data_IF_611481708990
#
_entry.id   IF_611481708990
#
_cell.length_a   1.000
_cell.length_b   1.000
_cell.length_c   1.000
_cell.angle_alpha   90.00
_cell.angle_beta   90.00
_cell.angle_gamma   90.00
#
_symmetry.space_group_name_H-M   'P 1'
#
loop_
_entity.id
_entity.type
_entity.pdbx_description
1 polymer ?
#
# COMPACT_ATOMS: atom_id res chain seq x y z
N UNK A 1 27.54 3.84 -4.22
CA UNK A 1 26.88 4.67 -3.39
C UNK A 1 25.93 4.08 -2.02
N UNK A 2 26.43 3.58 -1.25
CA UNK A 2 26.12 3.15 0.20
C UNK A 2 24.58 3.98 0.64
N UNK A 3 23.85 3.37 0.51
CA UNK A 3 22.50 4.03 1.34
C UNK A 3 22.53 3.43 2.90
N UNK A 4 22.51 4.72 3.62
CA UNK A 4 22.56 3.99 4.94
C UNK A 4 20.77 3.65 5.04
N UNK A 5 20.84 2.64 5.80
CA UNK A 5 19.11 1.87 6.29
C UNK A 5 18.83 3.15 7.50
N UNK A 6 17.52 3.10 7.20
CA UNK A 6 16.74 4.17 8.13
C UNK A 6 16.94 3.72 9.51
N UNK A 7 17.27 4.30 10.98
CA UNK A 7 17.85 3.65 11.69
C UNK A 7 16.41 3.79 12.83
N UNK A 8 15.44 4.57 12.34
CA UNK A 8 13.90 4.62 12.88
C UNK A 8 13.24 3.78 11.89
N UNK A 9 12.51 2.83 11.67
CA UNK A 9 11.14 2.49 11.33
C UNK A 9 10.63 3.58 10.34
N UNK A 10 10.56 3.83 9.36
CA UNK A 10 9.57 4.72 8.83
C UNK A 10 8.25 4.61 9.22
N UNK A 11 7.62 5.51 10.13
CA UNK A 11 6.31 5.26 10.32
C UNK A 11 5.71 5.27 9.39
N UNK A 12 5.45 4.18 8.40
CA UNK A 12 3.95 4.24 6.96
C UNK A 12 2.89 4.98 7.37
N UNK A 13 2.33 4.36 8.61
CA UNK A 13 1.33 4.60 9.02
C UNK A 13 0.51 5.88 9.02
N UNK A 14 1.78 6.57 9.68
CA UNK A 14 1.80 8.03 9.70
C UNK A 14 1.93 8.81 8.81
N UNK A 15 2.49 8.11 7.90
CA UNK A 15 2.78 8.91 6.41
C UNK A 15 1.18 8.93 5.44
N UNK A 16 0.97 7.63 5.16
CA UNK A 16 0.20 7.40 4.13
C UNK A 16 -1.69 8.03 5.12
N UNK A 17 -1.34 8.32 6.31
CA UNK A 17 -2.75 9.32 6.82
C UNK A 17 -3.16 10.41 6.02
N UNK A 18 -2.17 10.73 5.31
CA UNK A 18 -2.01 12.11 4.70
C UNK A 18 -2.07 11.99 3.06
N UNK A 19 -2.15 10.31 2.68
CA UNK A 19 -2.19 10.23 1.06
C UNK A 19 -3.34 9.86 0.52
N UNK A 20 -4.21 11.17 0.79
CA UNK A 20 -5.12 11.23 -0.53
C UNK A 20 -6.14 10.15 -1.17
N UNK A 21 -5.66 9.59 -1.92
CA UNK A 21 -5.71 8.54 -3.00
C UNK A 21 -4.84 7.35 -2.95
N UNK A 22 -4.34 7.27 -1.67
CA UNK A 22 -3.71 5.63 -1.75
C UNK A 22 -2.38 5.51 -2.12
N UNK A 23 -1.35 4.57 -2.26
CA UNK A 23 -0.19 4.93 -2.81
C UNK A 23 -0.42 3.80 -3.91
N UNK A 24 1.08 3.63 -4.69
CA UNK A 24 1.23 2.74 -5.40
C UNK A 24 2.65 2.06 -4.85
N UNK A 25 2.51 0.70 -4.91
CA UNK A 25 3.91 -0.14 -4.74
C UNK A 25 4.17 -0.34 -5.66
N UNK A 26 5.64 -0.01 -6.12
CA UNK A 26 6.64 -0.76 -7.41
C UNK A 26 7.54 -1.73 -6.43
N UNK A 27 7.86 -3.21 -7.68
CA UNK A 27 8.61 -3.93 -7.29
C UNK A 27 9.44 -4.34 -8.12
N UNK A 28 10.70 -4.29 -8.27
CA UNK A 28 11.68 -4.78 -9.43
C UNK A 28 12.76 -5.28 -8.71
N UNK A 29 12.41 -6.96 -9.54
CA UNK A 29 13.32 -7.68 -9.21
C UNK A 29 14.45 -7.94 -10.04
N UNK A 30 15.60 -8.33 -9.90
CA UNK A 30 16.68 -8.44 -10.52
C UNK A 30 17.12 -9.29 -12.13
N UNK A 31 16.03 -9.89 -12.14
CA UNK A 31 15.66 -10.37 -13.62
C UNK A 31 14.96 -9.13 -14.07
N UNK A 32 14.70 -8.61 -13.96
CA UNK A 32 13.99 -7.62 -14.93
C UNK A 32 12.43 -7.60 -14.66
N UNK A 33 11.82 -8.56 -13.87
CA UNK A 33 10.19 -8.38 -14.17
C UNK A 33 10.56 -7.42 -12.78
N UNK A 34 8.50 -6.35 -13.25
CA UNK A 34 8.41 -5.35 -12.02
C UNK A 34 6.99 -5.62 -12.33
N UNK A 35 6.56 -5.17 -11.14
CA UNK A 35 5.25 -5.12 -10.99
C UNK A 35 5.29 -4.12 -9.84
N UNK A 36 3.91 -3.28 -10.72
CA UNK A 36 2.95 -1.87 -9.79
C UNK A 36 1.59 -2.75 -9.33
N UNK A 37 1.17 -2.41 -8.20
CA UNK A 37 0.15 -2.68 -7.22
C UNK A 37 -0.08 -1.73 -6.55
N UNK A 38 -1.86 -1.17 -7.22
CA UNK A 38 -2.64 -0.42 -6.12
C UNK A 38 -2.99 -0.54 -4.59
N UNK A 39 -2.49 0.35 -3.55
CA UNK A 39 -2.49 0.30 -2.19
C UNK A 39 -3.36 1.43 -1.68
N UNK A 40 -4.88 0.99 -1.28
CA UNK A 40 -5.58 2.08 -1.05
C UNK A 40 -5.48 2.48 0.25
N UNK A 41 -4.36 0.89 1.20
CA UNK A 41 -4.12 2.03 3.05
C UNK A 41 -2.85 0.68 2.62
N UNK A 42 -1.58 1.52 3.20
CA UNK A 42 -0.55 0.50 3.48
C UNK A 42 -0.20 1.18 4.90
N UNK A 43 0.55 0.05 6.25
CA UNK A 43 1.17 -0.26 7.25
C UNK A 43 2.26 -0.66 7.58
N UNK A 44 3.25 -0.42 8.49
CA UNK A 44 3.83 -1.34 9.14
C UNK A 44 4.12 -2.45 9.95
N UNK A 45 4.63 -3.24 9.14
CA UNK A 45 4.58 -4.71 9.74
C UNK A 45 6.08 -5.21 10.48
N UNK A 46 6.54 -5.86 11.44
CA UNK A 46 7.13 -6.10 11.90
C UNK A 46 8.78 -6.76 11.09
N UNK A 47 8.32 -7.57 10.49
CA UNK A 47 9.36 -7.46 9.50
C UNK A 47 9.20 -6.85 7.99
N UNK A 48 8.57 -6.01 7.62
CA UNK A 48 8.50 -5.38 6.62
C UNK A 48 7.00 -4.22 6.84
N UNK A 49 6.08 -4.22 5.50
CA UNK A 49 4.77 -3.64 5.44
C UNK A 49 4.01 -4.41 4.86
N UNK A 50 2.96 -4.09 5.39
CA UNK A 50 1.49 -4.49 4.73
C UNK A 50 0.75 -3.98 4.05
N UNK A 51 0.02 -3.71 2.73
CA UNK A 51 -1.05 -3.11 2.19
C UNK A 51 -2.51 -4.10 1.83
N UNK A 52 -3.40 -3.29 0.99
CA UNK A 52 -4.69 -3.91 0.40
C UNK A 52 -4.83 -3.34 -0.76
N UNK A 53 -5.02 -4.06 -1.60
CA UNK A 53 -5.15 -3.76 -2.68
C UNK A 53 -7.21 -3.97 -2.70
N UNK A 54 -7.61 -2.35 -3.86
CA UNK A 54 -9.03 -2.49 -4.21
C UNK A 54 -9.64 -3.22 -4.98
N UNK A 55 -8.92 -4.59 -5.40
CA UNK A 55 -9.69 -5.10 -6.48
C UNK A 55 -10.81 -5.88 -5.80
N UNK A 56 -11.09 -6.05 -4.43
CA UNK A 56 -12.24 -6.23 -4.01
C UNK A 56 -13.77 -5.39 -4.05
N UNK A 57 -13.64 -4.55 -4.38
CA UNK A 57 -14.58 -3.21 -4.76
C UNK A 57 -14.98 -3.49 -6.33
N UNK A 58 -14.33 -3.94 -7.00
CA UNK A 58 -14.38 -4.16 -8.66
C UNK A 58 -15.78 -4.91 -8.80
N UNK A 59 -16.97 -4.12 -9.46
CA UNK A 59 -18.01 -4.39 -9.84
C UNK A 59 -18.15 -5.64 -11.19
N UNK A 60 -17.18 -6.35 -12.08
CA UNK A 60 -17.38 -7.01 -12.57
C UNK A 60 -16.46 -8.18 -11.66
N UNK A 61 -15.62 -8.59 -11.21
CA UNK A 61 -14.97 -9.57 -10.43
C UNK A 61 -14.96 -9.05 -9.09
N UNK A 62 -15.83 -9.10 -8.20
CA UNK A 62 -15.75 -8.96 -7.29
C UNK A 62 -14.89 -10.23 -6.42
N UNK A 63 -13.46 -9.88 -5.60
CA UNK A 63 -12.72 -10.72 -5.22
C UNK A 63 -12.57 -10.52 -3.63
N UNK A 64 -12.28 -11.57 -2.75
CA UNK A 64 -11.81 -10.97 -1.59
C UNK A 64 -11.36 -10.26 -1.52
N UNK A 65 -11.26 -9.76 -0.08
CA UNK A 65 -9.77 -8.83 0.18
C UNK A 65 -8.54 -9.15 -0.21
N UNK A 66 -7.75 -8.58 -1.04
CA UNK A 66 -6.19 -8.95 -1.25
C UNK A 66 -5.83 -7.89 -0.32
N UNK A 67 -5.05 -8.58 0.62
CA UNK A 67 -4.20 -8.25 1.67
C UNK A 67 -2.90 -8.82 1.27
N UNK A 68 -2.11 -8.22 1.66
CA UNK A 68 -0.14 -8.44 1.23
C UNK A 68 0.61 -7.99 2.56
N UNK A 69 0.93 -8.77 3.08
CA UNK A 69 2.40 -8.64 3.38
C UNK A 69 3.85 -8.85 2.89
N UNK A 70 4.30 -7.91 2.68
CA UNK A 70 5.52 -7.74 2.14
C UNK A 70 6.91 -7.96 3.32
N UNK A 71 7.95 -8.79 3.24
CA UNK A 71 9.04 -8.92 3.71
C UNK A 71 10.22 -7.63 3.08
N UNK A 72 10.68 -6.40 3.70
CA UNK A 72 11.68 -5.34 3.18
C UNK A 72 11.68 -4.61 4.44
N UNK A 73 13.02 -4.21 4.27
CA UNK A 73 14.21 -3.52 4.67
C UNK A 73 13.55 -1.96 4.19
N UNK A 74 13.25 -0.99 5.34
CA UNK A 74 13.04 0.37 4.43
C UNK A 74 14.66 0.62 4.56
N UNK A 75 15.01 1.12 3.41
CA UNK A 75 16.14 1.87 2.68
C UNK A 75 16.28 3.21 3.09
N UNK A 76 15.25 4.06 2.71
CA UNK A 76 15.17 5.62 2.55
C UNK A 76 13.81 5.84 2.50
N UNK A 77 13.89 7.32 3.14
CA UNK A 77 12.35 8.36 2.83
C UNK A 77 13.00 9.45 2.15
N UNK A 78 12.20 9.50 0.91
CA UNK A 78 12.27 10.54 -0.10
C UNK A 78 10.82 11.57 -0.06
N UNK A 79 11.06 12.77 1.21
CA UNK A 79 10.09 13.49 1.42
C UNK A 79 9.14 13.08 2.14
N UNK A 80 8.02 13.37 1.97
CA UNK A 80 6.72 12.79 2.52
C UNK A 80 5.55 11.32 1.72
N UNK A 81 6.28 11.36 0.56
CA UNK A 81 5.57 10.77 -0.85
C UNK A 81 6.41 9.23 -1.04
N UNK A 82 7.57 9.90 -0.27
CA UNK A 82 7.80 7.68 -1.23
C UNK A 82 9.14 7.21 -0.25
N UNK A 83 8.54 6.26 -0.41
CA UNK A 83 9.63 5.28 0.90
C UNK A 83 10.24 4.19 -0.22
N UNK A 84 11.45 3.89 -0.50
CA UNK A 84 12.41 3.26 -0.77
C UNK A 84 12.68 1.85 0.14
N UNK A 85 12.45 0.40 -0.08
CA UNK A 85 12.48 -0.88 0.61
C UNK A 85 13.32 -1.64 -0.27
N UNK A 86 13.68 -2.47 0.14
CA UNK A 86 14.74 -3.70 -0.09
C UNK A 86 14.39 -5.15 -0.02
N UNK A 87 13.69 -6.16 -0.54
CA UNK A 87 13.36 -6.98 0.14
C UNK A 87 14.95 -8.40 -0.22
N UNK A 88 14.60 -9.48 -0.22
CA UNK A 88 15.33 -10.37 -0.07
C UNK A 88 16.06 -10.77 -2.04
N UNK A 89 15.21 -10.73 -2.79
CA UNK A 89 15.37 -10.35 -4.31
C UNK A 89 15.00 -9.93 -5.03
N UNK A 90 14.03 -8.17 -4.71
CA UNK A 90 13.47 -7.24 -5.09
C UNK A 90 13.65 -5.95 -4.36
N UNK A 91 13.87 -4.53 -4.84
CA UNK A 91 13.72 -3.70 -4.81
C UNK A 91 12.53 -2.99 -5.35
N UNK A 92 12.60 -2.06 -4.43
CA UNK A 92 11.14 -1.29 -4.58
C UNK A 92 10.84 -0.04 -3.94
N UNK A 93 9.50 0.52 -4.51
CA UNK A 93 8.93 2.01 -3.31
C UNK A 93 7.46 1.92 -3.17
N UNK A 94 7.41 2.72 -1.96
CA UNK A 94 6.05 3.17 -1.67
C UNK A 94 5.81 4.77 -2.01
N UNK A 95 4.93 4.67 -3.61
CA UNK A 95 4.63 5.88 -3.47
C UNK A 95 3.24 6.56 -3.11
N UNK A 96 3.19 7.74 -2.57
CA UNK A 96 1.47 8.14 -2.51
C UNK A 96 0.95 8.64 -4.13
N UNK A 97 -0.14 8.28 -4.46
CA UNK A 97 -0.96 8.65 -5.31
C UNK A 97 -0.92 9.79 -5.92
N UNK A 98 -0.33 10.56 -6.50
CA UNK A 98 -0.68 11.89 -6.89
C UNK A 98 -1.57 12.37 -7.97
N UNK A 99 -2.26 10.80 -8.53
CA UNK A 99 -3.14 10.91 -9.62
C UNK A 99 -2.09 10.90 -11.00
N UNK A 100 -0.80 9.97 -10.57
CA UNK A 100 -0.18 9.78 -12.49
C UNK A 100 -0.98 8.69 -12.76
N UNK A 101 -0.55 8.72 -14.38
CA UNK A 101 -1.01 7.54 -15.11
C UNK A 101 -0.78 6.18 -14.88
N UNK A 102 -1.33 5.35 -15.59
CA UNK A 102 -1.02 3.55 -15.31
C UNK A 102 -2.47 2.77 -14.38
N UNK A 103 -2.05 1.91 -14.68
CA UNK A 103 -3.68 0.76 -14.65
C UNK A 103 -3.69 0.96 -12.85
N UNK A 104 -2.99 0.85 -11.87
CA UNK A 104 -2.84 1.24 -10.51
C UNK A 104 -3.10 2.07 -10.03
N UNK A 105 -2.86 3.42 -10.77
CA UNK A 105 -3.48 4.63 -10.24
C UNK A 105 -5.10 4.81 -10.54
N UNK A 106 -5.36 4.46 -12.03
CA UNK A 106 -6.49 4.47 -12.43
C UNK A 106 -7.46 3.71 -11.66
N UNK A 107 -7.56 2.30 -10.97
CA UNK A 107 -7.64 1.57 -9.95
C UNK A 107 -7.94 2.82 -8.34
N UNK A 108 -7.04 3.13 -8.31
CA UNK A 108 -7.16 3.92 -7.31
C UNK A 108 -8.00 5.06 -7.40
N UNK A 109 -7.68 5.84 -8.26
CA UNK A 109 -8.34 7.01 -8.78
C UNK A 109 -10.30 6.45 -8.72
N UNK A 110 -10.67 5.03 -9.65
CA UNK A 110 -12.03 4.51 -9.72
C UNK A 110 -12.08 4.46 -8.03
N UNK A 111 -11.36 3.88 -7.02
CA UNK A 111 -11.85 3.63 -6.20
C UNK A 111 -12.34 4.73 -4.94
N UNK A 112 -11.39 5.92 -4.87
CA UNK A 112 -11.46 6.75 -4.35
C UNK A 112 -12.37 7.84 -4.98
N UNK A 113 -12.93 7.61 -6.08
CA UNK A 113 -13.72 9.12 -6.47
C UNK A 113 -15.79 8.18 -6.95
N UNK A 114 -15.54 7.43 -6.93
CA UNK A 114 -16.32 6.43 -7.50
C UNK A 114 -17.22 5.80 -6.23
N UNK A 115 -16.28 4.14 -5.97
CA UNK A 115 -16.75 3.26 -5.14
C UNK A 115 -17.18 3.66 -3.58
N UNK A 116 -16.03 4.33 -3.33
CA UNK A 116 -15.54 4.70 -1.75
C UNK A 116 -17.06 5.71 -2.14
N UNK A 117 -17.48 6.63 -2.80
CA UNK A 117 -18.12 7.93 -2.64
C UNK A 117 -20.06 6.72 -2.32
N UNK A 118 -19.94 6.27 -3.45
CA UNK A 118 -21.15 5.29 -4.32
C UNK A 118 -21.28 4.61 -2.55
N UNK A 119 -20.81 3.91 -1.55
CA UNK A 119 -21.22 3.20 -0.69
C UNK A 119 -21.75 3.99 0.51
N UNK A 120 -21.50 5.22 0.29
CA UNK A 120 -21.64 6.06 1.86
C UNK A 120 -20.95 5.93 2.77
N UNK A 121 -19.80 5.68 2.92
CA UNK A 121 -18.93 5.34 4.37
C UNK A 121 -17.64 6.37 3.56
N UNK A 122 -17.29 6.66 4.90
CA UNK A 122 -16.37 7.66 4.93
C UNK A 122 -14.70 6.63 4.83
N UNK A 123 -13.52 7.11 4.67
CA UNK A 123 -12.70 6.49 4.53
C UNK A 123 -12.23 5.63 5.57
N UNK A 124 -12.74 6.25 6.65
CA UNK A 124 -11.94 5.50 8.05
C UNK A 124 -12.76 4.55 8.29
N UNK A 125 -14.33 4.68 7.82
CA UNK A 125 -15.25 3.34 8.19
C UNK A 125 -14.99 2.58 7.41
N UNK A 126 -14.71 2.81 5.90
CA UNK A 126 -14.66 1.25 5.70
C UNK A 126 -13.06 1.11 5.54
N UNK A 127 -11.92 1.60 5.72
CA UNK A 127 -10.60 1.10 6.74
C UNK A 127 -11.14 0.04 7.51
N UNK A 128 -11.91 0.50 8.64
CA UNK A 128 -12.34 -0.60 9.70
C UNK A 128 -13.26 -1.49 9.13
N UNK A 129 -13.34 -1.68 8.43
CA UNK A 129 -14.51 -3.00 7.94
C UNK A 129 -13.02 -3.41 7.83
N UNK A 130 -12.82 -3.30 6.59
CA UNK A 130 -11.22 -4.20 6.29
C UNK A 130 -10.36 -4.20 6.98
N UNK A 131 -9.67 -3.74 7.92
CA UNK A 131 -8.30 -4.07 8.74
C UNK A 131 -8.83 -4.41 10.13
N UNK A 132 -9.86 -4.03 10.40
CA UNK A 132 -10.02 -5.03 12.15
C UNK A 132 -10.32 -6.34 12.15
N UNK A 133 -11.04 -7.11 11.28
CA UNK A 133 -11.23 -8.50 10.99
C UNK A 133 -10.20 -9.18 10.81
N UNK A 134 -8.91 -7.83 9.88
CA UNK A 134 -7.50 -8.71 9.73
C UNK A 134 -6.46 -8.72 10.92
N UNK A 135 -6.24 -7.55 11.88
CA UNK A 135 -5.85 -6.96 13.00
C UNK A 135 -6.44 -7.68 14.44
N UNK A 136 -8.01 -8.28 14.43
CA UNK A 136 -8.46 -9.04 15.25
C UNK A 136 -7.50 -10.76 14.79
N UNK A 137 -7.70 -11.18 14.18
CA UNK A 137 -6.84 -12.46 13.71
C UNK A 137 -5.40 -12.54 13.52
N UNK A 138 -4.41 -11.50 13.70
CA UNK A 138 -3.12 -11.34 14.21
C UNK A 138 -2.65 -11.44 15.80
N UNK A 139 -4.01 -10.95 16.25
CA UNK A 139 -4.07 -11.21 17.81
C UNK A 139 -4.27 -12.83 18.81
N UNK A 140 -4.01 -13.41 18.16
CA UNK A 140 -4.38 -14.51 18.36
C UNK A 140 -3.12 -15.86 17.76
N UNK A 141 -2.52 -15.38 16.89
CA UNK A 141 -1.20 -15.85 16.21
C UNK A 141 0.30 -15.59 17.25
#
# INVERSE_FOLDING_TARGET
>A
MTWSVLPDRPMIDELAKNWRRGAVVFMRAPNGFYMTRPAVWVWDTPDGFGFVEPAYASPEQPTPFALHYVKATALERQGEATIVYEGPDWRGSIEANEGNDGDASEALRWYFEEYLPGTGRTIEEERARILDPVRAQERWT
#
